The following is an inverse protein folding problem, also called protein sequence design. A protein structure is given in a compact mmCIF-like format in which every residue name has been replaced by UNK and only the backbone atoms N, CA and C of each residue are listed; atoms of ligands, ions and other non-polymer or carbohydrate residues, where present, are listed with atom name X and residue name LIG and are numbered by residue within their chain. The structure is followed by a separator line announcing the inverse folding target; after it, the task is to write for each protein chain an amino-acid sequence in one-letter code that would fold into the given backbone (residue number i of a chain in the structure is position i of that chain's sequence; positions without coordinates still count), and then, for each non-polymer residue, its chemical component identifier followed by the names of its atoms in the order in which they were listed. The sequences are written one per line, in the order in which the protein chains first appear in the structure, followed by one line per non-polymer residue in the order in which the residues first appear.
data_IF_717673654702
#
_entry.id   IF_717673654702
#
_cell.length_a   1.000
_cell.length_b   1.000
_cell.length_c   1.000
_cell.angle_alpha   90.00
_cell.angle_beta   90.00
_cell.angle_gamma   90.00
#
_symmetry.space_group_name_H-M   'P 1'
#
loop_
_entity.id
_entity.type
_entity.pdbx_description
1 polymer ?
#
# COMPACT_ATOMS: atom_id res chain seq x y z
N UNK A 1 -26.89 -11.10 3.85
CA UNK A 1 -25.72 -10.45 3.38
C UNK A 1 -24.45 -10.13 4.17
N UNK A 2 -24.36 -9.39 5.51
CA UNK A 2 -23.52 -9.04 6.39
C UNK A 2 -22.64 -10.32 6.78
N UNK A 3 -23.16 -11.44 6.73
CA UNK A 3 -22.26 -12.87 7.13
C UNK A 3 -20.92 -13.31 6.18
N UNK A 4 -21.69 -12.94 4.90
CA UNK A 4 -20.45 -13.78 4.02
C UNK A 4 -19.30 -12.36 3.70
N UNK A 5 -19.39 -11.08 4.04
CA UNK A 5 -18.41 -10.41 4.51
C UNK A 5 -17.22 -10.61 5.52
N UNK A 6 -17.58 -10.44 6.62
CA UNK A 6 -16.99 -11.36 7.53
C UNK A 6 -15.71 -12.33 7.52
N UNK A 7 -16.86 -13.18 6.65
CA UNK A 7 -15.95 -14.77 6.16
C UNK A 7 -14.86 -14.11 5.09
N UNK A 8 -15.12 -13.34 4.35
CA UNK A 8 -14.10 -12.68 3.48
C UNK A 8 -13.30 -12.25 4.21
N UNK A 9 -13.25 -11.10 5.18
CA UNK A 9 -12.16 -10.17 5.31
C UNK A 9 -11.36 -11.45 6.51
N UNK A 10 -12.06 -12.32 7.04
CA UNK A 10 -11.33 -13.18 7.94
C UNK A 10 -10.84 -14.03 7.41
N UNK A 11 -11.02 -14.16 6.16
CA UNK A 11 -10.35 -15.67 5.02
C UNK A 11 -8.83 -14.59 4.38
N UNK A 12 -9.22 -13.75 4.25
CA UNK A 12 -8.02 -12.20 3.53
C UNK A 12 -6.88 -12.28 4.62
N UNK A 13 -7.29 -12.17 6.19
CA UNK A 13 -6.72 -12.32 7.09
C UNK A 13 -5.64 -13.06 7.59
N UNK A 14 -6.85 -14.34 7.63
CA UNK A 14 -5.85 -15.91 7.79
C UNK A 14 -5.27 -16.33 6.54
N UNK A 15 -5.23 -16.10 5.39
CA UNK A 15 -4.31 -15.98 4.02
C UNK A 15 -3.47 -15.47 4.53
N UNK A 16 -3.32 -14.02 4.64
CA UNK A 16 -1.98 -13.07 4.97
C UNK A 16 -1.58 -13.77 6.42
N UNK A 17 -1.79 -14.10 7.35
CA UNK A 17 -1.03 -14.63 8.58
C UNK A 17 -0.59 -15.73 8.55
N UNK A 18 -1.00 -16.94 7.14
CA UNK A 18 -0.60 -17.71 6.59
C UNK A 18 0.61 -17.48 5.61
N UNK A 19 0.57 -16.76 4.66
CA UNK A 19 1.64 -16.46 3.77
C UNK A 19 2.79 -15.36 4.51
N UNK A 20 2.32 -14.65 5.05
CA UNK A 20 3.10 -14.04 6.47
C UNK A 20 4.04 -14.78 7.07
N UNK A 21 3.09 -15.33 7.68
CA UNK A 21 3.35 -16.72 8.74
C UNK A 21 4.07 -17.85 8.30
N UNK A 22 3.79 -18.76 7.26
CA UNK A 22 4.64 -19.44 6.40
C UNK A 22 6.15 -19.88 6.72
N UNK A 23 6.08 -18.81 5.41
CA UNK A 23 7.68 -18.39 5.59
C UNK A 23 8.37 -17.92 6.72
N UNK A 24 7.95 -17.27 7.63
CA UNK A 24 8.37 -17.02 8.88
C UNK A 24 8.61 -18.38 9.58
N UNK A 25 7.69 -19.41 9.83
CA UNK A 25 7.78 -20.75 10.32
C UNK A 25 8.97 -21.58 9.60
N UNK A 26 8.90 -21.43 8.22
CA UNK A 26 10.07 -22.33 7.54
C UNK A 26 11.64 -22.02 7.94
N UNK A 27 11.54 -20.48 8.38
CA UNK A 27 13.05 -19.91 8.41
C UNK A 27 13.08 -19.94 9.61
N UNK A 28 11.97 -20.02 10.80
CA UNK A 28 12.47 -20.17 11.86
C UNK A 28 13.27 -21.31 12.52
N UNK A 29 13.59 -22.50 11.70
CA UNK A 29 14.83 -23.52 11.68
C UNK A 29 15.98 -22.87 12.09
N UNK A 30 16.39 -21.64 11.70
CA UNK A 30 17.85 -21.15 11.67
C UNK A 30 17.52 -19.92 13.32
N UNK A 31 18.92 -19.87 14.30
CA UNK A 31 19.14 -18.80 15.18
C UNK A 31 18.62 -17.40 14.52
N UNK A 32 18.72 -17.17 13.85
CA UNK A 32 18.80 -15.82 13.23
C UNK A 32 17.90 -15.13 13.27
N UNK A 33 16.07 -16.28 13.24
CA UNK A 33 15.07 -15.32 13.54
C UNK A 33 14.12 -14.76 14.93
N UNK A 34 15.30 -15.27 15.92
CA UNK A 34 14.67 -14.62 17.16
C UNK A 34 14.48 -13.07 17.26
N UNK A 35 15.17 -12.36 16.48
CA UNK A 35 15.69 -11.18 16.89
C UNK A 35 14.27 -9.99 16.57
N UNK A 36 14.07 -9.39 17.92
CA UNK A 36 13.12 -8.50 17.85
C UNK A 36 12.75 -7.70 16.58
N UNK A 37 13.84 -7.59 15.81
CA UNK A 37 13.81 -6.66 14.69
C UNK A 37 13.05 -7.31 13.59
N UNK A 38 12.88 -8.61 13.19
CA UNK A 38 12.43 -9.25 12.66
C UNK A 38 10.84 -9.20 13.22
N UNK A 39 10.76 -9.11 14.21
CA UNK A 39 9.07 -9.65 14.64
C UNK A 39 8.46 -7.68 14.39
N UNK A 40 9.40 -6.76 14.93
CA UNK A 40 8.93 -5.81 14.63
C UNK A 40 8.78 -5.37 13.41
N UNK A 41 8.98 -6.01 12.27
CA UNK A 41 8.88 -5.42 11.18
C UNK A 41 7.99 -6.58 10.22
N UNK A 42 7.75 -7.55 10.83
CA UNK A 42 6.22 -8.36 10.86
C UNK A 42 5.42 -7.88 11.02
N UNK A 43 5.17 -6.87 12.40
CA UNK A 43 4.32 -6.21 13.15
C UNK A 43 3.67 -5.21 11.88
N UNK A 44 4.63 -4.38 11.93
CA UNK A 44 4.96 -3.05 11.25
C UNK A 44 4.11 -3.13 10.00
N UNK A 45 4.39 -4.46 9.19
CA UNK A 45 4.22 -4.66 7.84
C UNK A 45 2.64 -5.24 7.66
N UNK A 46 2.26 -5.80 9.06
CA UNK A 46 0.80 -6.57 9.29
C UNK A 46 0.13 -5.49 9.64
N UNK A 47 0.49 -4.29 10.58
CA UNK A 47 -0.44 -3.22 10.92
C UNK A 47 -0.87 -2.17 9.39
N UNK A 48 0.65 -2.17 8.52
CA UNK A 48 -0.02 -1.55 7.31
C UNK A 48 -0.72 -2.33 6.63
N UNK A 49 -0.43 -3.58 6.58
CA UNK A 49 -1.79 -4.27 5.64
C UNK A 49 -3.13 -4.16 6.48
N UNK A 50 -3.07 -4.25 7.73
CA UNK A 50 -4.46 -4.14 8.04
C UNK A 50 -5.03 -2.92 8.05
N UNK A 51 -4.20 -1.61 8.32
CA UNK A 51 -4.49 -0.17 8.20
C UNK A 51 -5.45 -0.10 6.64
N UNK A 52 -4.74 -0.85 5.58
CA UNK A 52 -5.07 -0.81 4.60
C UNK A 52 -6.95 -1.65 4.13
N UNK A 53 -6.12 -2.94 3.99
CA UNK A 53 -7.78 -3.49 4.15
C UNK A 53 -8.87 -2.28 4.59
N UNK A 54 -8.60 -2.07 5.91
CA UNK A 54 -9.82 -1.51 6.69
C UNK A 54 -9.96 -0.05 6.06
N UNK A 55 -8.94 0.66 5.56
CA UNK A 55 -9.19 1.82 4.38
C UNK A 55 -10.06 1.71 3.29
N UNK A 56 -9.92 0.47 2.72
CA UNK A 56 -10.45 -0.01 0.96
C UNK A 56 -11.86 -0.63 1.48
N UNK A 57 -11.53 -1.29 2.76
CA UNK A 57 -13.42 -1.76 2.87
C UNK A 57 -14.11 -0.66 3.34
N UNK A 58 -13.62 0.16 3.75
CA UNK A 58 -14.57 2.00 3.83
C UNK A 58 -14.88 2.37 2.61
N UNK A 59 -13.40 1.87 1.47
CA UNK A 59 -14.13 2.67 0.40
C UNK A 59 -14.92 2.23 -0.71
N UNK A 60 -15.00 0.80 -0.80
CA UNK A 60 -16.02 0.05 -1.55
C UNK A 60 -17.04 0.00 -1.31
N UNK A 61 -17.80 0.23 0.75
CA UNK A 61 -19.54 0.56 1.22
C UNK A 61 -19.82 1.58 0.04
N UNK A 62 -19.06 2.40 -0.51
CA UNK A 62 -19.86 3.52 -0.19
C UNK A 62 -19.50 4.15 -2.06
N UNK A 63 -18.89 2.96 -2.63
CA UNK A 63 -18.95 2.53 -4.19
C UNK A 63 -20.72 2.03 -5.05
N UNK A 64 -21.56 2.30 -4.82
CA UNK A 64 -22.35 1.37 -5.49
C UNK A 64 -22.43 0.89 -6.83
N UNK A 65 -21.50 1.25 -7.63
CA UNK A 65 -21.63 0.93 -9.04
C UNK A 65 -20.02 0.51 -9.54
N UNK A 66 -20.32 -0.98 -9.82
CA UNK A 66 -19.41 -1.87 -10.42
C UNK A 66 -19.19 -1.76 -12.33
N UNK A 67 -18.42 -1.17 -12.33
CA UNK A 67 -18.15 -0.93 -14.49
C UNK A 67 -16.78 -1.84 -14.46
N UNK A 68 -17.20 -2.19 -15.58
CA UNK A 68 -16.44 -3.12 -16.35
C UNK A 68 -14.57 -2.44 -15.94
N UNK A 69 -13.88 -1.66 -15.95
CA UNK A 69 -12.99 -1.04 -15.19
C UNK A 69 -12.27 -1.23 -14.10
N UNK A 70 -13.29 -1.86 -13.19
CA UNK A 70 -13.09 -2.88 -11.84
C UNK A 70 -11.90 -3.85 -12.12
N UNK A 71 -12.07 -4.56 -13.41
CA UNK A 71 -10.89 -5.49 -13.55
C UNK A 71 -9.28 -4.83 -13.62
N UNK A 72 -9.16 -3.96 -14.43
CA UNK A 72 -7.82 -3.30 -14.69
C UNK A 72 -7.51 -2.97 -13.34
N UNK A 73 -8.25 -2.75 -12.50
CA UNK A 73 -7.67 -2.14 -11.04
C UNK A 73 -7.79 -2.78 -10.01
N UNK A 74 -7.95 -4.17 -9.70
CA UNK A 74 -8.34 -5.57 -9.35
C UNK A 74 -6.87 -6.00 -9.71
N UNK A 75 -6.79 -6.19 -10.79
CA UNK A 75 -5.48 -6.29 -11.00
C UNK A 75 -4.18 -5.94 -10.71
N UNK A 76 -3.98 -4.13 -11.04
CA UNK A 76 -3.14 -3.42 -9.94
C UNK A 76 -3.16 -3.54 -8.89
N UNK A 77 -3.89 -3.50 -8.16
CA UNK A 77 -4.50 -4.02 -6.11
C UNK A 77 -3.32 -5.68 -6.15
N UNK A 78 -3.78 -6.91 -7.31
CA UNK A 78 -3.09 -7.82 -7.05
C UNK A 78 -1.83 -7.63 -7.27
N UNK A 79 -0.91 -6.98 -8.57
CA UNK A 79 0.06 -6.68 -8.51
C UNK A 79 0.98 -6.18 -7.74
N UNK A 80 0.31 -5.12 -6.77
CA UNK A 80 1.00 -4.39 -5.42
C UNK A 80 1.43 -5.37 -4.65
N UNK A 81 -0.43 -6.26 -4.55
CA UNK A 81 -0.15 -6.97 -3.44
C UNK A 81 0.80 -8.34 -3.13
N UNK A 82 1.14 -8.94 -4.84
CA UNK A 82 2.06 -9.27 -5.45
C UNK A 82 3.51 -9.18 -4.82
N UNK A 83 3.96 -7.63 -5.19
CA UNK A 83 5.10 -7.05 -5.15
C UNK A 83 5.44 -7.00 -4.10
N UNK A 84 4.35 -6.40 -2.90
CA UNK A 84 5.05 -6.60 -1.02
C UNK A 84 4.89 -8.13 -1.00
N UNK A 85 4.46 -8.64 -1.17
CA UNK A 85 4.43 -10.36 -0.88
C UNK A 85 5.68 -10.55 -1.22
N UNK A 86 6.47 -10.23 -2.47
CA UNK A 86 7.82 -11.01 -2.81
C UNK A 86 8.55 -10.37 -2.07
N UNK A 87 8.34 -8.82 -1.70
CA UNK A 87 8.85 -7.71 -0.91
C UNK A 87 8.92 -8.80 0.16
N UNK A 88 8.45 -8.77 1.02
CA UNK A 88 8.13 -9.75 2.10
C UNK A 88 8.88 -11.20 1.95
N UNK A 89 8.98 -11.49 0.57
CA UNK A 89 9.66 -12.93 0.54
C UNK A 89 10.83 -12.53 0.65
N UNK A 90 11.69 -11.61 -0.42
CA UNK A 90 13.07 -11.01 -0.37
C UNK A 90 13.54 -10.80 0.99
N UNK A 91 12.44 -10.19 2.14
CA UNK A 91 13.01 -9.89 3.38
C UNK A 91 13.73 -10.57 3.98
N UNK A 92 12.76 -11.86 3.95
CA UNK A 92 13.45 -13.05 4.87
C UNK A 92 14.11 -13.94 4.62
N UNK A 93 14.52 -13.46 2.87
CA UNK A 93 15.62 -14.13 2.50
C UNK A 93 17.39 -13.66 2.72
N UNK A 94 17.17 -12.21 2.73
CA UNK A 94 17.77 -11.19 2.97
C UNK A 94 18.06 -11.50 4.49
N UNK A 95 17.27 -11.36 5.11
CA UNK A 95 17.25 -11.24 6.90
C UNK A 95 18.52 -12.71 6.87
N UNK A 96 18.06 -13.40 6.61
CA UNK A 96 19.23 -14.67 6.41
C UNK A 96 20.80 -14.58 5.73
N UNK A 97 21.06 -13.39 5.45
CA UNK A 97 22.21 -13.46 4.19
C UNK A 97 22.70 -13.16 5.17
N UNK A 98 22.82 -11.62 5.85
CA UNK A 98 23.86 -10.26 6.66
C UNK A 98 23.78 -10.24 7.93
N UNK A 99 24.55 -10.13 8.74
CA UNK A 99 24.42 -10.78 10.12
C UNK A 99 24.94 -9.61 10.94
N UNK A 100 24.87 -8.20 10.02
CA UNK A 100 24.96 -7.14 11.44
C UNK A 100 23.62 -6.47 11.40
N UNK A 101 23.52 -7.34 13.02
CA UNK A 101 22.31 -6.57 14.00
C UNK A 101 21.94 -5.10 13.82
N UNK A 102 21.11 -4.16 13.23
CA UNK A 102 20.90 -2.80 12.97
C UNK A 102 20.49 -2.70 14.81
N UNK A 103 21.34 -1.38 14.85
CA UNK A 103 21.24 -0.78 16.00
C UNK A 103 19.43 -0.28 16.44
N UNK A 104 19.53 -0.35 17.69
CA UNK A 104 17.85 0.18 17.97
C UNK A 104 17.26 0.58 17.85
N UNK A 105 17.89 1.66 17.56
CA UNK A 105 17.37 3.56 16.77
C UNK A 105 16.92 2.93 15.44
N UNK A 106 17.90 2.17 14.64
CA UNK A 106 17.28 2.12 13.31
C UNK A 106 15.89 1.53 13.46
N UNK A 107 16.05 0.62 14.05
CA UNK A 107 14.38 -0.20 14.27
C UNK A 107 13.44 0.38 14.43
N UNK A 108 13.63 1.58 15.48
CA UNK A 108 12.48 2.18 15.86
C UNK A 108 11.92 3.33 15.11
N UNK A 109 13.29 3.74 14.43
CA UNK A 109 13.01 5.16 13.06
C UNK A 109 12.45 4.23 11.92
N UNK A 110 13.13 3.13 11.61
CA UNK A 110 12.13 2.11 10.65
C UNK A 110 11.11 1.64 10.99
N UNK A 111 10.14 1.18 12.43
CA UNK A 111 8.76 1.34 12.55
C UNK A 111 8.27 2.33 12.26
N UNK A 112 8.78 3.63 13.20
CA UNK A 112 8.24 4.55 13.14
C UNK A 112 7.76 5.44 11.18
N UNK A 113 8.36 4.97 10.25
CA UNK A 113 8.35 5.06 9.23
C UNK A 113 7.15 4.49 8.69
N UNK A 114 7.36 3.20 8.73
CA UNK A 114 6.14 2.00 8.62
C UNK A 114 4.57 2.62 9.08
N UNK A 115 4.62 2.75 10.48
CA UNK A 115 3.27 3.59 11.13
C UNK A 115 3.04 4.90 10.17
N UNK A 116 4.17 5.61 10.00
CA UNK A 116 3.46 7.08 9.08
C UNK A 116 2.99 6.73 7.97
N UNK A 117 3.51 5.69 7.07
CA UNK A 117 2.77 5.39 6.00
C UNK A 117 1.86 4.83 5.87
N UNK A 118 1.07 3.78 6.81
CA UNK A 118 0.23 3.24 6.91
C UNK A 118 -0.80 4.64 7.51
N UNK A 119 -0.31 6.00 8.80
CA UNK A 119 -1.20 6.81 8.65
C UNK A 119 -1.72 7.65 7.21
N UNK A 120 -0.54 8.28 6.68
CA UNK A 120 -0.33 8.89 5.55
C UNK A 120 -1.84 8.70 4.41
N UNK A 121 -1.65 7.15 4.07
CA UNK A 121 -2.22 6.13 3.25
C UNK A 121 -3.84 5.98 3.52
N UNK A 122 -3.86 5.51 4.54
CA UNK A 122 -5.14 5.79 5.38
C UNK A 122 -6.11 7.28 5.58
N UNK A 123 -5.55 8.22 5.86
CA UNK A 123 -5.75 9.36 6.02
C UNK A 123 -6.01 10.21 4.64
N UNK A 124 -5.21 9.48 3.59
CA UNK A 124 -5.56 10.23 2.35
C UNK A 124 -6.43 9.42 1.63
N UNK A 125 -6.94 8.53 1.68
CA UNK A 125 -8.22 7.25 1.40
C UNK A 125 -9.65 8.07 2.08
N UNK A 126 -9.25 8.20 3.24
CA UNK A 126 -10.39 8.21 4.26
C UNK A 126 -10.66 9.91 4.04
N UNK A 127 -10.13 11.03 2.99
CA UNK A 127 -10.51 12.47 2.65
C UNK A 127 -10.71 11.88 1.19
N UNK A 128 -10.75 10.90 0.11
CA UNK A 128 -11.00 10.62 -0.91
C UNK A 128 -12.58 9.56 -0.79
N UNK A 129 -12.86 9.52 0.39
CA UNK A 129 -13.90 8.89 0.56
C UNK A 129 -14.49 7.89 -0.55
N UNK A 130 -15.84 7.98 -0.94
CA UNK A 130 -16.10 7.59 -2.11
C UNK A 130 -15.10 7.55 -3.71
N UNK A 131 -14.77 8.76 -3.33
CA UNK A 131 -13.86 9.42 -4.51
C UNK A 131 -12.88 8.78 -4.79
N UNK A 132 -12.31 7.76 -3.32
CA UNK A 132 -10.99 6.91 -3.72
C UNK A 132 -12.08 5.49 -4.74
N UNK A 133 -11.53 5.59 -5.89
CA UNK A 133 -12.01 4.25 -6.50
C UNK A 133 -10.64 3.73 -6.84
N UNK A 134 -10.69 2.37 -6.67
CA UNK A 134 -9.84 1.42 -7.06
C UNK A 134 -9.52 1.85 -8.87
N UNK A 135 -10.71 1.79 -9.16
CA UNK A 135 -10.92 2.28 -10.72
C UNK A 135 -10.10 3.60 -11.38
N UNK A 136 -9.59 3.29 -12.78
CA UNK A 136 -8.96 4.61 -13.62
C UNK A 136 -10.24 5.67 -13.91
N UNK A 137 -11.58 5.84 -13.40
CA UNK A 137 -11.91 7.00 -13.53
C UNK A 137 -11.92 7.24 -11.66
N UNK A 138 -11.80 8.63 -12.32
CA UNK A 138 -11.86 9.54 -11.07
C UNK A 138 -13.27 10.25 -10.64
N UNK A 139 -13.95 10.23 -10.14
CA UNK A 139 -14.88 10.47 -9.53
C UNK A 139 -14.44 12.50 -9.97
N UNK A 140 -15.30 13.13 -10.30
CA UNK A 140 -14.90 14.53 -10.92
C UNK A 140 -14.39 15.62 -10.20
N UNK A 141 -14.70 15.49 -9.11
CA UNK A 141 -14.01 16.56 -8.03
C UNK A 141 -12.84 16.17 -7.60
N UNK A 142 -12.30 17.10 -8.02
CA UNK A 142 -10.60 17.47 -7.09
C UNK A 142 -10.54 17.81 -5.70
N UNK A 143 -10.70 16.81 -5.01
CA UNK A 143 -10.32 17.66 -3.48
C UNK A 143 -9.08 17.87 -3.24
N UNK A 144 -9.13 19.19 -2.96
CA UNK A 144 -8.23 20.39 -2.48
C UNK A 144 -8.23 20.37 -1.06
N UNK A 145 -8.83 19.67 -0.12
CA UNK A 145 -8.54 20.28 1.28
C UNK A 145 -7.29 19.27 1.75
N UNK A 146 -7.21 19.55 3.35
CA UNK A 146 -6.48 18.61 4.23
C UNK A 146 -5.08 18.09 3.56
N UNK A 147 -4.65 16.80 3.77
CA UNK A 147 -3.56 15.97 2.70
C UNK A 147 -3.53 16.49 1.22
N UNK A 148 -4.27 16.62 0.73
CA UNK A 148 -3.96 16.77 -0.86
C UNK A 148 -4.17 18.69 -0.99
N UNK A 149 -4.23 19.38 0.08
CA UNK A 149 -3.41 20.81 -0.13
C UNK A 149 -2.04 20.79 -0.29
N UNK A 150 -1.37 19.94 0.06
CA UNK A 150 0.40 20.00 0.29
C UNK A 150 0.43 18.98 -0.66
N UNK A 151 0.21 17.76 -0.86
CA UNK A 151 0.55 17.30 -1.90
C UNK A 151 -0.52 16.19 -3.03
N UNK A 152 -0.48 16.28 -4.16
CA UNK A 152 -1.28 15.76 -5.06
C UNK A 152 -1.93 13.90 -4.69
N UNK A 153 -0.93 13.73 -4.08
CA UNK A 153 -0.88 11.87 -4.00
C UNK A 153 -0.43 11.35 -3.00
N UNK A 154 -0.86 11.82 -1.91
CA UNK A 154 -0.43 11.46 -0.41
C UNK A 154 -0.33 9.51 -0.40
N UNK A 155 -1.42 9.21 -0.76
CA UNK A 155 -1.37 7.67 -1.03
C UNK A 155 -0.46 6.54 -1.77
N UNK A 156 0.39 7.67 -2.52
CA UNK A 156 1.41 6.93 -3.28
C UNK A 156 2.81 7.33 -2.68
N UNK A 157 2.78 8.75 -2.29
CA UNK A 157 3.93 8.66 -1.06
C UNK A 157 4.06 7.23 0.29
N UNK A 158 2.61 7.34 0.79
CA UNK A 158 3.37 6.51 2.09
C UNK A 158 3.86 5.14 1.33
N UNK A 159 3.16 4.65 -0.03
CA UNK A 159 4.12 3.29 -0.91
C UNK A 159 5.34 3.47 -1.13
N UNK A 160 5.56 4.78 -1.64
CA UNK A 160 7.00 4.89 -1.75
C UNK A 160 8.31 4.84 -0.54
N UNK A 161 7.46 4.93 0.92
CA UNK A 161 8.23 5.30 2.26
C UNK A 161 8.30 3.49 2.52
N UNK A 162 7.22 3.06 2.29
CA UNK A 162 7.33 1.41 2.51
C UNK A 162 8.49 0.84 2.40
N UNK A 163 9.04 0.74 1.76
CA UNK A 163 10.31 0.02 1.54
C UNK A 163 11.11 0.35 2.40
N UNK A 164 11.71 1.98 2.42
CA UNK A 164 12.34 2.65 3.26
C UNK A 164 12.20 2.33 4.38
N UNK A 165 11.10 2.04 4.86
CA UNK A 165 11.04 1.97 6.54
C UNK A 165 11.37 0.58 7.07
N UNK A 166 10.99 -0.69 6.31
CA UNK A 166 11.38 -1.77 5.84
C UNK A 166 13.03 -2.05 6.10
N UNK A 167 13.76 -1.16 4.92
CA UNK A 167 15.15 -1.26 4.97
C UNK A 167 16.02 -1.28 6.39
N UNK A 168 15.18 -0.07 6.74
CA UNK A 168 15.77 0.65 8.10
C UNK A 168 15.63 -0.29 9.20
N UNK A 169 14.96 -1.45 9.43
CA UNK A 169 14.48 -2.40 10.18
C UNK A 169 15.55 -3.42 10.08
N UNK A 170 15.44 -3.78 8.88
CA UNK A 170 16.29 -4.91 8.76
C UNK A 170 17.89 -4.27 8.84
N UNK A 171 18.09 -3.19 8.47
CA UNK A 171 19.59 -2.76 8.51
C UNK A 171 20.34 -2.89 7.03
N UNK A 172 19.95 -3.44 6.22
CA UNK A 172 20.16 -4.31 5.05
C UNK A 172 19.30 -2.55 4.12
N UNK A 173 20.68 -2.20 3.04
CA UNK A 173 20.08 -1.36 2.47
C UNK A 173 20.06 -2.02 0.88
N UNK A 174 20.71 -3.03 0.70
CA UNK A 174 20.50 -4.04 -0.82
C UNK A 174 19.13 -4.24 -1.04
N UNK A 175 17.59 -4.32 0.15
CA UNK A 175 16.60 -4.21 -0.30
C UNK A 175 16.15 -2.84 -0.93
N UNK A 176 16.79 -1.72 -0.59
CA UNK A 176 16.52 -0.37 -1.23
C UNK A 176 16.41 0.31 -2.69
N UNK A 177 17.50 -1.03 -3.15
CA UNK A 177 17.89 -1.14 -4.83
C UNK A 177 17.30 -1.80 -5.39
N UNK A 178 16.20 -2.89 -5.19
CA UNK A 178 15.39 -3.34 -5.80
C UNK A 178 13.98 -2.96 -5.58
N UNK A 179 13.35 -3.35 -4.12
CA UNK A 179 11.93 -2.61 -3.71
C UNK A 179 11.80 -1.17 -3.82
N UNK A 180 12.90 -0.30 -4.21
CA UNK A 180 12.11 0.98 -4.00
C UNK A 180 11.81 1.78 -5.48
N UNK A 181 12.66 1.27 -6.37
CA UNK A 181 12.42 1.78 -7.99
C UNK A 181 11.20 0.45 -8.06
N UNK A 182 10.96 -0.64 -7.70
CA UNK A 182 9.67 -1.37 -8.48
C UNK A 182 8.32 -0.18 -8.06
N UNK A 183 8.34 -0.11 -6.67
CA UNK A 183 7.41 0.48 -5.70
C UNK A 183 7.28 1.93 -6.50
N UNK A 184 8.45 2.87 -7.00
CA UNK A 184 8.74 3.92 -7.45
C UNK A 184 7.81 4.03 -9.08
N UNK A 185 8.18 3.04 -9.74
CA UNK A 185 7.40 2.93 -11.28
C UNK A 185 6.28 2.40 -11.21
N UNK A 186 5.71 1.79 -10.12
CA UNK A 186 4.64 1.25 -9.96
C UNK A 186 3.68 2.41 -9.96
N UNK A 187 4.36 3.47 -8.78
CA UNK A 187 3.54 4.96 -8.39
C UNK A 187 3.51 5.36 -9.09
N UNK A 188 4.67 5.75 -9.87
CA UNK A 188 4.40 6.82 -11.32
C UNK A 188 3.69 6.52 -12.16
N UNK A 189 3.51 4.85 -12.87
CA UNK A 189 2.83 4.75 -13.55
C UNK A 189 1.40 4.94 -13.16
N UNK A 190 0.87 4.91 -12.01
CA UNK A 190 -0.57 5.46 -11.28
C UNK A 190 -1.09 6.98 -11.54
N UNK A 191 -0.20 7.38 -11.10
CA UNK A 191 0.04 8.60 -11.13
C UNK A 191 -0.34 9.56 -12.39
N UNK A 192 1.05 8.98 -13.43
CA UNK A 192 0.28 9.33 -14.46
C UNK A 192 -1.06 9.04 -15.08
N UNK A 193 -1.62 7.73 -14.64
CA UNK A 193 -3.09 7.51 -15.49
C UNK A 193 -3.75 8.39 -14.64
N UNK A 194 -3.75 8.69 -13.71
CA UNK A 194 -4.99 9.39 -12.94
C UNK A 194 -4.88 10.66 -13.48
N UNK A 195 -4.03 11.20 -13.57
CA UNK A 195 -3.73 12.65 -13.92
C UNK A 195 -3.72 13.23 -15.52
N UNK A 196 -3.86 11.91 -16.44
CA UNK A 196 -4.62 11.50 -17.89
C UNK A 196 -5.67 11.85 -17.65
N UNK A 197 -6.49 11.10 -16.55
CA UNK A 197 -7.83 11.49 -16.63
C UNK A 197 -8.63 12.74 -16.15
N UNK A 198 -7.81 12.90 -14.94
CA UNK A 198 -8.22 14.48 -14.30
C UNK A 198 -8.12 15.40 -15.37
N UNK A 199 -7.12 15.49 -16.52
CA UNK A 199 -7.02 16.41 -17.38
C UNK A 199 -8.45 16.07 -18.80
N UNK A 200 -8.23 14.82 -18.90
CA UNK A 200 -9.62 14.45 -19.64
C UNK A 200 -11.17 14.81 -19.43
N UNK A 201 -11.33 15.08 -17.70
CA UNK A 201 -12.82 15.42 -17.71
C UNK A 201 -12.37 16.55 -17.50
N UNK A 202 -11.56 17.43 -16.85
CA UNK A 202 -11.36 18.95 -16.96
C UNK A 202 -12.04 19.37 -18.65
N UNK A 203 -11.39 18.76 -19.65
CA UNK A 203 -12.12 19.09 -20.96
C UNK A 203 -13.56 18.64 -21.63
N UNK A 204 -13.63 18.32 -20.60
CA UNK A 204 -15.74 17.81 -20.99
C UNK A 204 -16.30 18.27 -20.01
N UNK A 205 -16.06 19.14 -19.27
CA UNK A 205 -16.51 20.00 -18.22
C UNK A 205 -16.83 21.55 -18.70
N UNK A 206 -15.74 21.63 -19.51
CA UNK A 206 -15.78 23.31 -20.63
C UNK A 206 -17.18 23.64 -21.51
N UNK A 207 -18.09 24.21 -20.85
CA UNK A 207 -19.32 24.09 -21.41
C UNK A 207 -18.75 24.45 -22.97
N UNK A 208 -19.60 23.73 -23.87
CA UNK A 208 -19.67 24.06 -25.58
C UNK A 208 -20.59 25.20 -25.76
N UNK A 209 -20.26 26.48 -25.47
CA UNK A 209 -21.17 27.80 -26.11
C UNK A 209 -21.73 27.35 -27.21
N UNK A 210 -23.08 26.81 -27.40
CA UNK A 210 -23.60 26.53 -28.02
C UNK A 210 -24.26 28.02 -27.98
N UNK A 211 -23.68 28.52 -29.31
CA UNK A 211 -24.02 30.04 -29.92
C UNK A 211 -24.95 30.10 -30.59
N UNK A 212 -26.19 30.13 -30.42
CA UNK A 212 -27.73 30.15 -30.79
C UNK A 212 -27.26 31.57 -31.69
#
# INVERSE_FOLDING_TARGET
MQHRWYLRSAVAVACNAILVGAPAVLVTRGEVLRGMEFWGALAGLSLVVVMELAAQSSARVLSTGSTENDRLATRFNAMQGLVLLVSLAGLIAAAGLDHQRPHWFMVATGFLVLVMTGVLRRSAIAQLGSGFSDGFQPQVEVVRTGLYNWLRHPAELGLVLLPVGVAMMLGTSEWLTIAWPAVLVTSAARIGQEEFWLRQAKHRTTPTVIEC
#
